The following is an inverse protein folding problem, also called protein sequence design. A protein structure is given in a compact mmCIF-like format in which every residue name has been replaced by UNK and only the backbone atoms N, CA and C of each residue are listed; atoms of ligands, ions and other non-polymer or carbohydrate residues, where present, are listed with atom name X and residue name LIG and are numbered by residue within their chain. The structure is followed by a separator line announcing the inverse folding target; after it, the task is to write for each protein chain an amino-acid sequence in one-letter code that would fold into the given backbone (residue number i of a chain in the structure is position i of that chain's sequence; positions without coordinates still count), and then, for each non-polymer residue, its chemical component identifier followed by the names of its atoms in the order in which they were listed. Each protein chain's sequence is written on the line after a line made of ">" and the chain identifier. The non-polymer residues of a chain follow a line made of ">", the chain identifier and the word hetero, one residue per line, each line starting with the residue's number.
data_IF_097813407068
#
_entry.id   IF_097813407068
#
_cell.length_a   1.000
_cell.length_b   1.000
_cell.length_c   1.000
_cell.angle_alpha   90.00
_cell.angle_beta   90.00
_cell.angle_gamma   90.00
#
_symmetry.space_group_name_H-M   'P 1'
#
loop_
_entity.id
_entity.type
_entity.pdbx_description
1 polymer ?
#
# COMPACT_ATOMS: atom_id res chain seq x y z
N UNK A 1 15.26 11.73 20.63
CA UNK A 1 15.26 11.08 19.47
C UNK A 1 14.00 11.72 18.86
N UNK A 2 13.66 12.46 17.69
CA UNK A 2 13.01 12.63 17.01
C UNK A 2 11.55 11.77 16.55
N UNK A 3 10.56 11.20 16.82
CA UNK A 3 9.81 10.60 17.21
C UNK A 3 9.57 9.83 15.28
N UNK A 4 9.43 8.72 14.94
CA UNK A 4 9.29 8.25 13.27
C UNK A 4 8.49 7.62 13.20
N UNK A 5 7.62 7.90 12.02
CA UNK A 5 6.31 7.59 11.42
C UNK A 5 7.50 6.89 10.07
N UNK A 6 7.02 5.46 9.98
CA UNK A 6 6.86 4.59 8.71
C UNK A 6 5.79 4.73 7.77
N UNK A 7 6.02 5.71 6.20
CA UNK A 7 5.55 5.51 5.42
C UNK A 7 5.42 3.90 4.26
N UNK A 8 5.04 2.96 3.77
CA UNK A 8 5.11 2.12 2.76
C UNK A 8 3.57 2.42 1.23
N UNK A 9 4.57 2.53 0.26
CA UNK A 9 3.87 3.06 -0.15
C UNK A 9 3.39 1.63 -1.12
N UNK A 10 2.14 2.11 -2.19
CA UNK A 10 0.87 0.75 -2.82
C UNK A 10 1.61 0.72 -4.27
N UNK A 11 0.41 -0.30 -4.56
CA UNK A 11 0.15 -0.27 -6.22
C UNK A 11 0.33 0.95 -6.86
N UNK A 12 0.91 1.26 -7.87
CA UNK A 12 1.09 2.36 -8.86
C UNK A 12 2.38 3.17 -8.71
N UNK A 13 2.96 2.30 -8.16
CA UNK A 13 4.85 3.18 -7.44
C UNK A 13 5.75 2.68 -8.22
N UNK A 14 5.82 1.01 -9.14
CA UNK A 14 6.21 0.55 -8.90
C UNK A 14 6.71 1.12 -10.31
N UNK A 15 8.03 0.81 -11.45
CA UNK A 15 8.61 1.46 -12.46
C UNK A 15 9.94 0.52 -12.89
N UNK A 16 10.45 0.34 -14.03
CA UNK A 16 11.68 -0.18 -14.25
C UNK A 16 12.67 0.49 -14.07
N UNK A 17 13.55 -0.16 -13.27
CA UNK A 17 15.05 0.33 -13.34
C UNK A 17 14.68 0.46 -11.44
N UNK A 18 13.49 -0.02 -11.01
CA UNK A 18 13.16 0.62 -9.39
C UNK A 18 14.41 -0.59 -8.66
N UNK A 19 14.78 0.27 -7.51
CA UNK A 19 15.74 -0.39 -6.49
C UNK A 19 17.80 -1.09 -6.87
N UNK A 20 17.34 -0.67 -8.24
CA UNK A 20 18.36 -1.21 -8.94
C UNK A 20 19.60 -0.35 -8.25
N UNK A 21 19.80 0.66 -8.37
CA UNK A 21 21.05 1.62 -7.94
C UNK A 21 21.17 1.44 -6.56
N UNK A 22 20.06 1.05 -5.51
CA UNK A 22 20.43 0.40 -4.05
C UNK A 22 20.79 -1.01 -3.90
N UNK A 23 20.28 -1.85 -4.82
CA UNK A 23 21.06 -2.78 -4.80
C UNK A 23 22.33 -2.90 -5.40
N UNK A 24 23.53 -2.21 -6.32
CA UNK A 24 24.61 -1.75 -6.64
C UNK A 24 25.42 -0.97 -5.41
N UNK A 25 24.75 -0.08 -4.75
CA UNK A 25 25.15 0.56 -3.78
C UNK A 25 25.56 -0.10 -2.29
N UNK A 26 24.71 -0.68 -1.79
CA UNK A 26 23.81 -1.24 -0.34
C UNK A 26 24.15 -2.75 -0.45
N UNK A 27 25.08 -3.23 0.12
CA UNK A 27 24.64 -4.84 0.23
C UNK A 27 24.09 -5.54 0.99
N UNK A 28 23.48 -4.56 1.86
CA UNK A 28 21.78 -4.90 2.67
C UNK A 28 21.09 -4.95 1.63
N UNK A 29 20.48 -4.17 1.10
CA UNK A 29 19.84 -3.97 0.17
C UNK A 29 19.88 -5.06 -1.03
N UNK A 30 20.65 -5.72 -1.46
CA UNK A 30 21.05 -6.41 -2.62
C UNK A 30 20.51 -7.85 -1.91
N UNK A 31 21.19 -7.93 0.04
CA UNK A 31 20.96 -9.47 0.06
C UNK A 31 19.54 -9.64 0.64
N UNK A 32 18.53 -8.39 0.87
CA UNK A 32 17.13 -8.33 1.15
C UNK A 32 16.44 -9.06 -0.58
N UNK A 33 16.66 -8.39 -1.47
CA UNK A 33 16.53 -8.86 -2.85
C UNK A 33 16.93 -9.93 -3.20
N UNK A 34 18.06 -10.47 -3.14
CA UNK A 34 18.56 -11.88 -3.12
C UNK A 34 17.83 -12.75 -2.55
N UNK A 35 17.62 -12.47 -0.99
CA UNK A 35 16.47 -13.68 -0.05
C UNK A 35 15.11 -13.83 -0.82
N UNK A 36 14.50 -12.26 -1.35
CA UNK A 36 13.01 -12.41 -1.78
C UNK A 36 13.35 -13.21 -3.13
N UNK A 37 14.12 -12.86 -3.99
CA UNK A 37 14.30 -13.78 -5.36
C UNK A 37 14.25 -15.14 -5.28
N UNK A 38 15.21 -15.90 -3.99
CA UNK A 38 15.27 -17.46 -3.36
C UNK A 38 14.47 -17.80 -3.29
N UNK A 39 12.69 -16.89 -2.09
CA UNK A 39 11.97 -17.23 -2.07
C UNK A 39 10.91 -17.42 -3.04
N UNK A 40 10.81 -16.66 -3.59
CA UNK A 40 9.82 -16.55 -4.48
C UNK A 40 9.48 -17.69 -5.34
N UNK A 41 11.28 -18.00 -5.74
CA UNK A 41 11.51 -18.88 -6.89
C UNK A 41 12.03 -18.26 -7.99
N UNK A 42 11.64 -17.29 -8.79
CA UNK A 42 12.03 -16.33 -9.86
C UNK A 42 13.06 -15.26 -9.30
N UNK A 43 13.61 -14.53 -10.57
CA UNK A 43 14.17 -13.43 -10.64
C UNK A 43 13.68 -12.36 -10.48
N UNK A 44 12.76 -11.84 -9.28
CA UNK A 44 12.13 -10.82 -9.31
C UNK A 44 12.83 -9.52 -9.25
N UNK A 45 13.83 -9.59 -8.96
CA UNK A 45 14.85 -8.44 -9.27
C UNK A 45 15.00 -8.28 -10.64
N UNK A 46 15.62 -9.13 -11.42
CA UNK A 46 15.63 -8.84 -12.56
C UNK A 46 14.43 -8.24 -13.33
N UNK A 47 13.38 -8.80 -12.80
CA UNK A 47 12.33 -8.42 -13.43
C UNK A 47 11.69 -6.32 -13.01
N UNK A 48 12.39 -6.17 -11.72
CA UNK A 48 12.59 -4.84 -11.04
C UNK A 48 13.26 -3.65 -11.72
N UNK A 49 14.65 -4.32 -12.25
CA UNK A 49 15.64 -3.48 -12.72
C UNK A 49 15.40 -3.19 -14.17
N UNK A 50 14.94 -4.09 -15.17
CA UNK A 50 15.14 -4.97 -16.64
C UNK A 50 13.61 -4.53 -17.24
N UNK A 51 13.01 -5.15 -16.66
CA UNK A 51 11.11 -5.06 -16.80
C UNK A 51 10.99 -6.39 -17.44
N UNK A 52 10.29 -6.89 -18.52
CA UNK A 52 9.82 -5.66 -19.37
C UNK A 52 8.38 -4.48 -18.33
N UNK A 53 8.22 -3.62 -18.47
CA UNK A 53 6.97 -2.82 -18.02
C UNK A 53 5.77 -3.71 -17.59
N UNK A 54 5.35 -4.09 -18.49
CA UNK A 54 3.93 -4.64 -18.27
C UNK A 54 3.66 -5.99 -17.47
N UNK A 55 4.82 -6.91 -17.59
CA UNK A 55 4.62 -7.78 -16.54
C UNK A 55 5.19 -7.27 -15.11
N UNK A 56 6.08 -6.21 -14.89
CA UNK A 56 6.30 -5.69 -13.60
C UNK A 56 5.01 -5.02 -13.76
N UNK A 57 4.26 -4.71 -14.18
CA UNK A 57 2.50 -4.14 -13.75
C UNK A 57 1.66 -4.48 -13.21
N UNK A 58 1.61 -6.28 -13.72
CA UNK A 58 0.82 -7.07 -13.64
C UNK A 58 0.65 -7.24 -11.74
N UNK A 59 -0.47 -7.16 -11.37
CA UNK A 59 -0.80 -7.36 -10.11
C UNK A 59 -0.01 -8.39 -9.24
N UNK A 60 0.48 -9.42 -9.57
CA UNK A 60 0.93 -10.90 -8.53
C UNK A 60 2.67 -10.38 -9.18
N UNK A 61 3.09 -9.72 -9.57
CA UNK A 61 4.49 -8.68 -9.81
C UNK A 61 4.71 -7.40 -9.20
N UNK A 62 3.74 -6.59 -9.40
CA UNK A 62 3.76 -5.46 -8.96
C UNK A 62 3.94 -5.07 -6.80
N UNK A 63 3.06 -6.25 -6.70
CA UNK A 63 2.55 -6.02 -5.38
C UNK A 63 3.86 -6.81 -4.66
N UNK A 64 4.89 -8.09 -4.58
CA UNK A 64 6.42 -8.32 -4.27
C UNK A 64 7.34 -7.74 -4.51
N UNK A 65 7.01 -6.75 -5.66
CA UNK A 65 8.30 -5.82 -6.50
C UNK A 65 8.11 -4.63 -5.38
N UNK A 66 7.21 -4.04 -4.87
CA UNK A 66 6.97 -2.82 -4.32
C UNK A 66 7.47 -3.02 -2.68
N UNK A 67 7.32 -4.01 -2.16
CA UNK A 67 7.69 -4.95 -1.02
C UNK A 67 8.87 -5.13 -0.88
N UNK A 68 9.32 -5.59 -2.14
CA UNK A 68 10.91 -5.68 -2.15
C UNK A 68 11.65 -4.51 -1.83
N UNK A 69 11.53 -3.42 -2.77
CA UNK A 69 11.75 -2.36 -2.83
C UNK A 69 12.20 -1.16 -1.36
N UNK A 70 10.35 -1.09 -0.59
CA UNK A 70 10.56 -0.73 0.81
C UNK A 70 11.12 -1.33 1.40
N UNK A 71 11.26 -2.74 1.26
CA UNK A 71 12.29 -3.75 2.59
C UNK A 71 12.99 -3.50 2.25
N UNK A 72 13.91 -3.64 1.15
CA UNK A 72 15.53 -3.38 0.75
C UNK A 72 15.93 -1.89 1.12
N UNK A 73 15.26 -1.00 1.33
CA UNK A 73 15.33 0.42 1.90
C UNK A 73 15.44 0.72 2.94
N UNK A 74 14.15 -0.48 3.89
CA UNK A 74 14.36 -0.30 5.15
C UNK A 74 15.60 -1.04 5.65
N UNK A 75 16.16 -2.21 5.21
CA UNK A 75 17.19 -3.06 6.01
C UNK A 75 18.79 -2.07 5.71
N UNK A 76 18.68 -0.86 5.16
CA UNK A 76 19.69 0.21 5.03
C UNK A 76 19.43 0.95 6.19
N UNK A 77 18.36 1.70 6.14
CA UNK A 77 18.39 2.72 7.19
C UNK A 77 17.36 2.50 8.35
N UNK A 78 16.88 1.74 9.08
CA UNK A 78 15.97 1.28 9.99
C UNK A 78 16.29 0.28 11.25
N UNK A 79 17.91 0.30 10.95
CA UNK A 79 18.80 0.22 11.88
C UNK A 79 19.49 1.55 12.79
N UNK A 80 19.34 2.97 11.53
CA UNK A 80 20.02 4.39 12.19
C UNK A 80 18.31 4.94 12.48
N UNK A 81 17.07 4.23 12.63
CA UNK A 81 16.11 5.22 13.39
C UNK A 81 15.99 4.36 14.38
N UNK A 82 16.11 2.87 15.21
CA UNK A 82 15.94 1.96 15.96
C UNK A 82 15.61 2.97 17.03
N UNK A 83 14.12 2.41 17.87
CA UNK A 83 14.27 3.33 19.45
C UNK A 83 13.59 4.36 19.12
N UNK A 84 13.45 4.89 17.69
CA UNK A 84 12.50 6.52 17.27
C UNK A 84 11.53 5.77 16.57
N UNK A 85 11.07 4.86 15.99
CA UNK A 85 9.95 4.16 15.55
C UNK A 85 8.57 3.99 16.43
N UNK A 86 7.75 4.63 16.30
CA UNK A 86 6.39 5.09 16.56
C UNK A 86 5.35 4.36 16.32
N UNK A 87 5.10 4.24 15.31
CA UNK A 87 4.06 3.50 14.15
C UNK A 87 4.43 3.64 12.87
N UNK A 88 3.81 2.87 12.28
CA UNK A 88 4.30 2.44 10.87
C UNK A 88 2.98 2.13 10.12
N UNK A 89 2.60 3.10 8.58
CA UNK A 89 1.27 2.96 7.93
C UNK A 89 2.05 2.27 6.71
N UNK A 90 0.67 1.89 5.79
CA UNK A 90 0.99 1.61 4.74
C UNK A 90 0.15 1.59 3.54
N UNK A 91 -0.03 1.71 2.41
CA UNK A 91 -1.43 1.70 1.93
C UNK A 91 -1.39 0.74 0.85
N UNK A 92 -2.59 -0.30 1.27
CA UNK A 92 -3.17 -1.41 0.50
C UNK A 92 -1.92 -2.48 1.07
N UNK A 93 -1.31 -2.94 -0.52
CA UNK A 93 -0.03 -3.84 -0.06
C UNK A 93 0.91 -3.25 0.49
N UNK A 94 1.28 -1.91 1.19
CA UNK A 94 2.27 -1.28 1.44
C UNK A 94 1.77 -1.64 3.36
N UNK A 95 1.35 -2.19 3.47
CA UNK A 95 0.45 -2.47 4.99
C UNK A 95 1.17 -3.62 5.16
N UNK A 96 1.85 -4.50 4.11
CA UNK A 96 2.72 -5.88 4.67
C UNK A 96 4.17 -5.25 4.85
N UNK A 97 4.73 -3.97 3.76
CA UNK A 97 6.07 -3.67 4.21
C UNK A 97 5.94 -3.05 5.23
N UNK A 98 4.81 -2.30 6.03
CA UNK A 98 4.93 -1.85 7.17
C UNK A 98 4.86 -2.57 8.20
N UNK A 99 4.06 -4.03 8.34
CA UNK A 99 4.55 -5.30 9.34
C UNK A 99 5.84 -5.56 9.05
N UNK A 100 7.14 -5.42 7.93
CA UNK A 100 8.34 -5.97 7.85
C UNK A 100 8.93 -5.08 8.78
N UNK A 101 8.59 -3.71 8.62
CA UNK A 101 9.21 -2.44 9.49
C UNK A 101 8.97 -2.70 10.73
N UNK A 102 7.74 -3.18 11.47
CA UNK A 102 8.06 -3.45 12.71
C UNK A 102 7.77 -4.70 13.38
N UNK A 103 8.99 -5.59 12.65
CA UNK A 103 9.59 -6.75 12.85
C UNK A 103 8.65 -7.88 13.05
N UNK A 104 6.87 -7.66 12.37
CA UNK A 104 6.09 -8.69 12.86
C UNK A 104 5.95 -9.47 11.64
N UNK A 105 6.77 -9.74 11.09
CA UNK A 105 6.90 -9.63 9.38
C UNK A 105 7.64 -9.92 8.71
N UNK A 106 8.70 -11.65 8.13
CA UNK A 106 9.64 -12.01 7.84
C UNK A 106 9.72 -11.18 6.10
N UNK A 107 10.57 -10.05 5.95
CA UNK A 107 10.60 -9.90 3.91
C UNK A 107 10.36 -10.82 3.62
N UNK A 108 10.96 -11.82 3.63
CA UNK A 108 10.77 -13.32 2.55
C UNK A 108 9.27 -13.86 2.67
N UNK A 109 8.93 -13.70 3.83
CA UNK A 109 7.45 -14.32 3.87
C UNK A 109 6.14 -13.42 3.99
N UNK A 110 6.08 -11.99 4.18
CA UNK A 110 6.07 -10.95 3.13
C UNK A 110 6.01 -10.71 1.86
N UNK A 111 6.74 -11.63 1.27
CA UNK A 111 7.08 -11.20 -0.17
C UNK A 111 6.26 -12.31 -0.82
N UNK A 112 6.24 -13.75 -0.04
CA UNK A 112 5.66 -14.66 -0.77
C UNK A 112 3.74 -14.69 -0.27
N UNK A 113 3.17 -13.74 0.73
CA UNK A 113 2.30 -13.43 0.74
C UNK A 113 1.65 -12.34 -0.01
N UNK A 114 2.34 -11.34 -0.38
CA UNK A 114 1.92 -10.92 -1.28
C UNK A 114 1.72 -10.77 -2.65
N UNK A 115 2.76 -11.81 -2.80
CA UNK A 115 2.45 -12.46 -4.53
C UNK A 115 1.61 -13.11 -4.89
N UNK A 116 1.22 -14.12 -3.46
CA UNK A 116 -0.24 -14.95 -3.55
C UNK A 116 -0.96 -13.84 -3.41
N UNK A 117 -1.47 -12.60 -2.91
CA UNK A 117 -2.77 -11.79 -2.52
C UNK A 117 -2.62 -11.58 -4.09
N UNK A 118 -1.37 -10.83 -4.97
CA UNK A 118 -1.53 -10.48 -5.97
C UNK A 118 -2.07 -11.50 -7.38
N UNK A 119 -2.20 -12.35 -6.98
CA UNK A 119 -2.44 -13.67 -8.14
C UNK A 119 -3.90 -13.90 -7.38
N UNK A 120 -4.59 -13.90 -6.07
CA UNK A 120 -5.47 -14.58 -5.94
C UNK A 120 -6.26 -13.34 -6.30
N UNK A 121 -5.67 -12.38 -6.37
CA UNK A 121 -7.19 -10.78 -7.15
C UNK A 121 -6.79 -10.67 -8.44
N UNK A 122 -5.72 -10.76 -8.53
CA UNK A 122 -5.69 -11.37 -10.64
C UNK A 122 -6.92 -12.27 -10.88
N UNK A 123 -7.02 -13.50 -10.23
CA UNK A 123 -7.69 -14.38 -10.62
C UNK A 123 -9.00 -14.24 -10.20
N UNK A 124 -9.52 -13.24 -9.66
CA UNK A 124 -10.75 -12.57 -8.95
C UNK A 124 -11.32 -11.77 -10.07
N UNK A 125 -10.07 -10.74 -10.42
CA UNK A 125 -10.40 -9.67 -11.31
C UNK A 125 -10.88 -10.45 -12.46
N UNK A 126 -10.11 -11.10 -13.26
CA UNK A 126 -10.34 -11.96 -14.37
C UNK A 126 -11.93 -13.32 -14.08
N UNK A 127 -12.22 -13.73 -12.89
CA UNK A 127 -13.25 -14.66 -12.73
C UNK A 127 -14.90 -13.97 -12.68
N UNK A 128 -14.72 -12.65 -12.29
CA UNK A 128 -15.81 -11.58 -12.25
C UNK A 128 -14.88 -9.88 -12.75
N UNK A 129 -15.16 -9.60 -13.68
CA UNK A 129 -14.59 -8.27 -14.24
C UNK A 129 -14.80 -7.21 -13.30
N UNK A 130 -14.08 -6.53 -12.73
CA UNK A 130 -14.47 -4.98 -12.28
C UNK A 130 -13.38 -3.91 -12.69
N UNK A 131 -13.93 -2.29 -12.35
CA UNK A 131 -13.02 -1.55 -12.63
C UNK A 131 -12.95 -0.40 -11.39
N UNK A 132 -11.51 0.56 -11.86
CA UNK A 132 -11.20 1.64 -10.26
C UNK A 132 -11.37 2.48 -11.57
N UNK A 133 -11.32 3.95 -10.47
CA UNK A 133 -11.73 4.91 -10.87
C UNK A 133 -10.99 6.19 -9.66
N UNK A 134 -9.96 6.84 -10.33
CA UNK A 134 -10.21 7.88 -9.22
C UNK A 134 -10.91 9.27 -9.71
N UNK A 135 -11.69 9.54 -8.13
CA UNK A 135 -12.47 10.69 -8.10
C UNK A 135 -11.50 12.12 -7.42
N UNK A 136 -11.42 13.03 -8.16
CA UNK A 136 -10.38 14.18 -7.95
C UNK A 136 -11.74 15.97 -7.57
N UNK A 137 -11.14 16.52 -6.82
CA UNK A 137 -11.81 17.61 -5.88
C UNK A 137 -13.31 17.55 -5.65
N UNK A 138 -13.90 16.23 -5.11
CA UNK A 138 -14.93 15.92 -5.15
C UNK A 138 -14.96 15.25 -3.03
N UNK A 139 -15.38 15.87 -2.23
CA UNK A 139 -15.35 15.39 -0.83
C UNK A 139 -15.97 13.91 -0.73
N UNK A 140 -15.23 13.17 -0.25
CA UNK A 140 -15.56 11.48 0.20
C UNK A 140 -17.07 11.49 0.12
N UNK A 141 -17.45 12.10 1.46
CA UNK A 141 -19.03 11.73 1.39
C UNK A 141 -19.58 12.14 0.87
N UNK A 142 -19.42 12.88 -0.72
CA UNK A 142 -20.38 13.13 -1.71
C UNK A 142 -20.18 11.60 -2.49
N UNK A 143 -18.83 11.45 -2.63
CA UNK A 143 -18.11 10.05 -3.86
C UNK A 143 -19.11 8.64 -3.23
N UNK A 144 -19.71 8.25 -1.74
CA UNK A 144 -19.88 7.65 -1.17
C UNK A 144 -21.57 7.25 -1.60
N UNK A 145 -21.73 8.60 -1.35
CA UNK A 145 -23.39 8.87 -1.83
C UNK A 145 -23.75 8.64 -3.21
N UNK A 146 -22.86 9.11 -4.09
CA UNK A 146 -22.63 8.73 -5.66
C UNK A 146 -22.65 7.22 -5.65
N UNK A 147 -21.78 6.53 -4.92
CA UNK A 147 -21.26 5.18 -5.56
C UNK A 147 -22.66 4.16 -5.18
N UNK A 148 -23.59 4.55 -3.46
CA UNK A 148 -24.77 3.80 -3.21
C UNK A 148 -25.76 4.29 -4.31
N UNK A 149 -26.08 5.41 -4.57
CA UNK A 149 -26.66 5.75 -5.63
C UNK A 149 -26.75 5.19 -6.81
N UNK A 150 -25.30 4.43 -7.57
CA UNK A 150 -24.97 3.90 -8.44
C UNK A 150 -25.51 2.70 -8.04
N UNK A 151 -25.59 2.01 -7.33
CA UNK A 151 -25.46 0.31 -6.73
C UNK A 151 -27.04 -0.12 -7.29
N UNK A 152 -27.45 -1.09 -7.36
CA UNK A 152 -28.42 -2.32 -7.45
C UNK A 152 -28.05 -3.19 -7.00
N UNK A 153 -29.32 -4.36 -7.10
CA UNK A 153 -28.99 -5.66 -6.85
C UNK A 153 -28.13 -6.42 -7.75
N UNK A 154 -27.17 -6.76 -7.97
CA UNK A 154 -25.91 -7.48 -8.52
C UNK A 154 -24.86 -6.64 -8.88
N UNK A 155 -25.14 -5.33 -9.15
CA UNK A 155 -24.41 -4.68 -9.53
C UNK A 155 -23.62 -3.14 -8.15
N UNK A 156 -22.01 -3.27 -7.37
CA UNK A 156 -21.88 -2.90 -6.85
C UNK A 156 -20.95 -1.78 -6.91
N UNK A 157 -20.81 -0.29 -6.52
CA UNK A 157 -20.17 0.78 -6.24
C UNK A 157 -19.31 1.07 -5.24
N UNK A 158 -17.98 1.25 -5.00
CA UNK A 158 -17.96 1.76 -3.32
C UNK A 158 -16.73 2.66 -3.53
N UNK A 159 -16.19 3.46 -2.65
CA UNK A 159 -15.02 4.37 -2.60
C UNK A 159 -14.15 3.48 -1.57
N UNK A 160 -13.53 3.28 -2.44
CA UNK A 160 -12.28 1.79 -2.23
C UNK A 160 -10.92 2.49 -1.46
N UNK A 161 -10.64 3.53 -1.61
CA UNK A 161 -9.84 4.64 -1.21
C UNK A 161 -10.06 5.76 -0.93
N UNK A 162 -9.73 5.90 0.68
CA UNK A 162 -10.38 7.36 0.95
C UNK A 162 -8.56 7.76 0.94
N UNK A 163 -8.21 8.96 -0.24
CA UNK A 163 -6.72 8.72 -0.47
C UNK A 163 -6.27 10.38 0.39
N UNK A 164 -7.43 11.71 0.14
CA UNK A 164 -6.82 12.57 0.41
C UNK A 164 -8.62 13.22 0.97
N UNK A 165 -8.74 14.48 1.50
CA UNK A 165 -10.25 15.03 1.45
C UNK A 165 -11.22 15.59 0.37
N UNK A 166 -10.08 15.17 -0.58
CA UNK A 166 -11.01 15.51 -1.93
C UNK A 166 -9.95 14.35 -3.10
N UNK A 167 -9.91 13.28 -2.68
CA UNK A 167 -9.50 12.28 -3.58
C UNK A 167 -9.73 11.02 -2.66
N UNK A 168 -10.69 10.76 -3.80
CA UNK A 168 -11.26 9.03 -3.30
C UNK A 168 -11.26 8.22 -4.67
N UNK A 169 -10.91 7.18 -4.62
CA UNK A 169 -11.01 5.88 -5.49
C UNK A 169 -11.89 5.60 -5.59
N UNK A 170 -12.92 4.87 -6.79
CA UNK A 170 -13.64 4.00 -6.84
C UNK A 170 -13.68 2.53 -6.99
N UNK A 171 -14.34 1.57 -6.80
CA UNK A 171 -13.98 0.40 -7.20
C UNK A 171 -15.42 -0.09 -7.30
N UNK A 172 -15.44 -1.14 -8.30
CA UNK A 172 -16.52 -2.12 -8.26
C UNK A 172 -17.09 -2.40 -10.13
N UNK A 173 -18.39 -3.43 -10.08
CA UNK A 173 -18.66 -3.45 -11.60
C UNK A 173 -18.43 -2.44 -12.26
N UNK A 174 -18.29 -2.78 -13.63
CA UNK A 174 -17.91 -1.29 -13.96
C UNK A 174 -18.88 -0.51 -15.19
N UNK A 175 -20.36 -0.89 -14.92
CA UNK A 175 -21.04 -0.09 -15.09
C UNK A 175 -21.35 0.60 -14.03
N UNK A 176 -21.31 0.13 -12.76
CA UNK A 176 -21.76 0.59 -11.77
C UNK A 176 -20.78 1.61 -11.55
N UNK A 177 -19.73 1.77 -11.53
CA UNK A 177 -18.27 2.24 -11.23
C UNK A 177 -18.40 3.39 -12.31
N UNK A 178 -18.88 3.20 -13.69
CA UNK A 178 -19.19 4.15 -14.79
C UNK A 178 -20.11 5.72 -14.61
N UNK A 179 -21.45 4.75 -14.23
CA UNK A 179 -22.84 5.83 -13.48
C UNK A 179 -22.66 6.51 -12.42
N UNK A 180 -21.28 5.78 -11.51
CA UNK A 180 -21.32 6.67 -9.86
C UNK A 180 -20.26 7.90 -10.50
N UNK A 181 -19.11 7.35 -11.68
CA UNK A 181 -18.19 8.60 -12.41
C UNK A 181 -19.10 9.99 -12.48
N UNK A 182 -19.87 9.46 -13.80
CA UNK A 182 -21.11 10.25 -13.75
C UNK A 182 -21.41 11.43 -12.86
N UNK A 183 -22.04 10.69 -11.65
CA UNK A 183 -22.56 11.20 -10.43
C UNK A 183 -21.91 11.97 -9.85
N UNK A 184 -20.79 11.61 -9.67
CA UNK A 184 -19.73 12.52 -9.40
C UNK A 184 -19.30 13.59 -9.91
N UNK A 185 -19.07 13.21 -11.54
CA UNK A 185 -19.02 14.97 -11.83
C UNK A 185 -20.56 15.95 -12.14
N UNK A 186 -21.90 15.60 -12.24
CA UNK A 186 -22.67 16.03 -11.63
C UNK A 186 -22.62 16.80 -10.38
N UNK A 187 -22.09 16.65 -9.67
CA UNK A 187 -21.92 16.68 -8.04
C UNK A 187 -20.28 17.67 -8.09
N UNK A 188 -20.04 18.08 -9.25
CA UNK A 188 -18.72 18.52 -9.03
C UNK A 188 -17.18 18.35 -9.06
N UNK A 189 -17.37 17.10 -9.20
CA UNK A 189 -16.00 17.02 -9.04
C UNK A 189 -15.18 17.22 -10.16
N UNK A 190 -14.39 17.25 -10.34
CA UNK A 190 -13.10 18.19 -10.71
C UNK A 190 -12.27 16.86 -12.02
N UNK A 191 -12.47 15.79 -11.78
CA UNK A 191 -11.72 15.20 -12.71
C UNK A 191 -12.26 12.99 -11.86
N UNK A 192 -12.54 12.57 -13.14
CA UNK A 192 -12.88 11.28 -13.16
C UNK A 192 -12.11 9.91 -13.77
N UNK A 193 -11.00 9.69 -13.35
CA UNK A 193 -9.81 8.86 -14.33
C UNK A 193 -10.24 7.89 -13.65
N UNK A 194 -10.12 7.01 -15.18
CA UNK A 194 -10.07 5.43 -15.03
C UNK A 194 -8.77 5.24 -14.49
N UNK A 195 -8.46 4.05 -13.70
CA UNK A 195 -7.49 3.07 -13.25
C UNK A 195 -6.83 2.00 -14.22
N UNK A 196 -5.66 1.83 -15.00
CA UNK A 196 -5.66 0.62 -15.17
C UNK A 196 -5.23 -0.52 -14.41
N UNK A 197 -6.06 -1.21 -13.86
CA UNK A 197 -6.39 -2.19 -12.98
C UNK A 197 -6.70 -3.66 -13.58
N UNK A 198 -6.52 -4.65 -12.56
CA UNK A 198 -7.03 -5.92 -13.11
C UNK A 198 -8.43 -6.17 -12.95
N UNK A 199 -9.30 -5.40 -11.51
CA UNK A 199 -10.13 -5.53 -10.64
C UNK A 199 -10.58 -4.86 -9.56
N UNK A 200 -11.79 -5.36 -9.45
CA UNK A 200 -12.32 -4.18 -8.32
C UNK A 200 -11.92 -4.08 -6.63
N UNK A 201 -10.87 -3.77 -6.61
CA UNK A 201 -9.79 -3.94 -5.75
C UNK A 201 -10.60 -3.20 -4.47
N UNK A 202 -10.69 -3.54 -3.28
CA UNK A 202 -11.00 -2.96 -1.72
C UNK A 202 -12.62 -3.16 -2.27
N UNK A 203 -13.44 -3.98 -2.66
CA UNK A 203 -14.76 -4.35 -2.39
C UNK A 203 -14.99 -5.77 -2.67
N UNK A 204 -16.85 -5.67 -2.62
CA UNK A 204 -16.80 -6.92 -2.08
C UNK A 204 -16.85 -8.15 -2.95
N UNK A 205 -16.93 -7.69 -4.39
CA UNK A 205 -15.86 -8.53 -5.49
C UNK A 205 -14.55 -9.55 -5.24
N UNK A 206 -14.13 -8.72 -4.13
CA UNK A 206 -12.35 -9.54 -3.36
C UNK A 206 -13.02 -10.80 -2.32
N UNK A 207 -14.15 -10.98 -2.10
CA UNK A 207 -14.32 -11.51 -1.46
C UNK A 207 -14.08 -13.15 -1.47
N UNK A 208 -14.13 -13.49 -2.83
CA UNK A 208 -13.26 -14.94 -3.04
C UNK A 208 -11.80 -15.00 -2.49
N UNK A 209 -10.71 -14.03 -2.76
CA UNK A 209 -9.64 -13.58 -2.72
C UNK A 209 -9.09 -13.57 -1.34
N UNK A 210 -10.24 -12.66 -0.88
CA UNK A 210 -9.80 -12.53 1.02
C UNK A 210 -10.07 -13.82 1.69
N UNK A 211 -10.83 -14.66 1.39
CA UNK A 211 -11.11 -15.84 2.14
C UNK A 211 -9.95 -17.10 1.81
N UNK A 212 -9.30 -17.11 0.84
CA UNK A 212 -7.81 -17.71 0.29
C UNK A 212 -6.93 -16.79 1.11
N UNK A 213 -6.60 -16.15 1.07
CA UNK A 213 -5.79 -14.96 1.91
C UNK A 213 -5.89 -15.54 3.28
N UNK A 214 -6.50 -15.57 3.73
CA UNK A 214 -6.76 -15.84 5.41
C UNK A 214 -6.22 -16.99 5.36
N UNK A 215 -6.32 -17.79 5.05
CA UNK A 215 -5.59 -19.30 4.96
C UNK A 215 -4.37 -19.36 5.08
N UNK A 216 -3.51 -18.33 3.78
CA UNK A 216 -1.98 -18.24 3.92
C UNK A 216 -1.74 -17.39 5.38
N UNK A 217 -2.64 -16.13 5.38
CA UNK A 217 -2.02 -15.28 6.48
C UNK A 217 -2.30 -16.43 7.80
N UNK A 218 -3.11 -17.32 7.86
CA UNK A 218 -2.94 -17.82 9.19
C UNK A 218 -1.62 -18.77 9.43
N UNK A 219 -1.37 -18.93 8.59
CA UNK A 219 -0.29 -20.11 8.43
C UNK A 219 1.10 -19.42 8.27
N UNK A 220 1.01 -17.82 8.17
CA UNK A 220 2.17 -17.03 7.98
C UNK A 220 2.85 -16.83 9.65
N UNK A 221 3.98 -16.30 9.69
CA UNK A 221 5.12 -16.74 10.88
C UNK A 221 4.78 -15.49 11.85
N UNK A 222 3.56 -14.51 11.83
CA UNK A 222 3.82 -13.27 12.38
C UNK A 222 4.29 -13.24 13.76
N UNK A 223 4.48 -12.47 14.32
CA UNK A 223 5.17 -11.72 15.24
C UNK A 223 4.04 -10.64 16.12
N UNK A 224 4.06 -10.32 17.45
CA UNK A 224 3.74 -8.84 18.10
C UNK A 224 4.56 -7.77 17.10
N UNK A 225 4.13 -6.38 16.94
CA UNK A 225 4.85 -5.62 16.32
C UNK A 225 5.33 -5.19 17.34
N UNK A 226 7.01 -4.83 17.13
CA UNK A 226 7.70 -3.77 18.14
C UNK A 226 6.91 -2.00 18.29
N UNK A 227 6.28 -1.77 17.05
CA UNK A 227 5.45 -0.80 17.61
C UNK A 227 4.50 -0.91 16.52
N UNK A 228 3.07 -0.04 16.86
CA UNK A 228 1.42 -0.33 15.95
C UNK A 228 2.37 -0.06 14.16
N UNK A 229 1.34 -1.22 14.23
CA UNK A 229 0.53 -0.17 12.63
C UNK A 229 -0.71 -0.35 12.16
N UNK A 230 -0.73 0.97 11.76
CA UNK A 230 -2.15 1.30 11.57
C UNK A 230 -2.39 0.38 10.15
N UNK A 231 -3.98 0.06 10.62
CA UNK A 231 -4.54 -0.93 9.66
C UNK A 231 -5.71 -0.32 8.90
N UNK A 232 -5.09 -0.12 6.90
CA UNK A 232 -6.39 0.12 6.46
C UNK A 232 -8.03 -0.01 6.31
N UNK A 233 -7.97 -0.93 6.87
CA UNK A 233 -9.69 -1.72 7.24
C UNK A 233 -10.36 -0.48 7.86
N UNK A 234 -9.17 -0.25 9.40
CA UNK A 234 -9.97 0.59 10.34
C UNK A 234 -9.55 2.04 10.94
N UNK A 235 -8.32 2.28 10.25
CA UNK A 235 -7.31 2.98 10.89
C UNK A 235 -7.01 3.19 12.27
N UNK A 236 -6.79 1.95 12.95
CA UNK A 236 -6.83 1.66 14.29
C UNK A 236 -5.45 1.25 14.39
N UNK A 237 -4.78 1.61 15.05
CA UNK A 237 -3.26 1.04 15.69
C UNK A 237 -3.52 -0.63 15.68
N UNK A 238 -2.42 -1.47 15.49
CA UNK A 238 -2.60 -2.73 15.57
C UNK A 238 -1.12 -2.93 16.27
N UNK A 239 -1.42 -3.79 17.40
CA UNK A 239 -0.26 -4.33 18.55
C UNK A 239 -0.16 -5.98 18.50
N UNK A 240 -1.10 -6.52 17.89
CA UNK A 240 -1.02 -7.95 18.24
C UNK A 240 -1.10 -8.92 16.75
N UNK A 241 -0.01 -9.99 16.29
CA UNK A 241 -0.06 -10.68 15.60
C UNK A 241 -1.77 -11.42 15.10
N UNK A 242 -2.64 -11.17 16.22
CA UNK A 242 -3.59 -12.13 15.60
C UNK A 242 -4.77 -11.10 15.08
N UNK A 243 -4.37 -10.04 15.38
CA UNK A 243 -5.56 -9.13 14.81
C UNK A 243 -4.66 -8.30 13.48
N UNK A 244 -3.17 -8.56 13.21
CA UNK A 244 -2.78 -8.00 12.28
C UNK A 244 -3.11 -9.16 10.87
N UNK A 245 -3.60 -10.39 10.92
CA UNK A 245 -3.71 -11.40 10.24
C UNK A 245 -5.36 -11.28 9.74
N UNK A 246 -6.18 -10.57 10.46
CA UNK A 246 -7.54 -10.38 10.33
C UNK A 246 -7.65 -9.17 9.32
N UNK A 247 -7.37 -8.39 9.87
CA UNK A 247 -7.37 -7.26 9.24
C UNK A 247 -6.85 -6.98 8.05
N UNK A 248 -5.58 -7.83 7.60
CA UNK A 248 -5.18 -7.41 6.65
C UNK A 248 -6.05 -8.62 5.51
N UNK A 249 -6.67 -9.83 6.05
CA UNK A 249 -7.31 -10.16 4.91
C UNK A 249 -9.03 -9.39 5.02
N UNK A 250 -8.90 -8.88 5.82
CA UNK A 250 -10.29 -8.05 5.57
C UNK A 250 -10.06 -6.92 4.49
N UNK A 251 -9.01 -6.12 4.65
CA UNK A 251 -8.45 -5.17 4.14
C UNK A 251 -9.17 -5.05 2.49
N UNK A 252 -8.72 -6.97 2.11
CA UNK A 252 -8.87 -6.97 0.47
C UNK A 252 -10.49 -6.69 0.37
N UNK A 253 -11.81 -6.51 0.87
CA UNK A 253 -13.09 -6.03 0.94
C UNK A 253 -13.56 -4.86 1.82
N UNK A 254 -12.13 -4.03 2.17
CA UNK A 254 -12.47 -3.11 2.61
C UNK A 254 -11.99 -1.57 1.96
N UNK A 255 -12.72 -0.41 2.33
CA UNK A 255 -11.74 0.39 2.01
C UNK A 255 -10.46 0.77 2.91
N UNK A 256 -9.48 1.31 1.91
CA UNK A 256 -8.30 2.11 2.89
C UNK A 256 -8.63 3.47 3.26
N UNK A 257 -8.29 3.20 5.06
CA UNK A 257 -8.87 4.60 5.10
C UNK A 257 -7.67 5.18 5.33
N UNK A 258 -6.94 5.83 4.43
CA UNK A 258 -5.90 6.61 3.99
C UNK A 258 -6.09 8.17 4.95
N UNK A 259 -6.78 8.73 4.95
CA UNK A 259 -6.97 9.73 5.45
C UNK A 259 -7.03 9.84 7.24
N UNK A 260 -7.75 9.24 7.82
CA UNK A 260 -7.85 9.01 9.12
C UNK A 260 -6.54 7.59 9.82
N UNK A 261 -5.93 7.11 8.73
CA UNK A 261 -4.76 6.38 9.01
C UNK A 261 -3.57 7.51 9.29
N UNK A 262 -3.25 8.37 8.03
CA UNK A 262 -2.82 9.35 8.81
C UNK A 262 -2.82 10.69 9.61
N UNK A 263 -3.85 10.72 10.05
CA UNK A 263 -4.44 11.47 11.24
C UNK A 263 -3.85 11.00 12.52
N UNK A 264 -4.45 9.33 12.23
CA UNK A 264 -3.98 8.56 13.56
C UNK A 264 -2.16 8.47 14.11
N UNK A 265 -1.65 8.26 12.63
CA UNK A 265 -0.56 8.27 12.85
C UNK A 265 0.61 9.70 13.27
N UNK A 266 -0.49 11.20 12.58
CA UNK A 266 0.06 12.08 13.62
C UNK A 266 -0.17 12.28 15.14
N UNK A 267 -1.11 11.88 15.35
CA UNK A 267 -1.51 11.56 16.77
C UNK A 267 -0.35 10.84 17.84
N UNK A 268 0.21 9.44 17.01
CA UNK A 268 0.70 8.65 17.96
C UNK A 268 2.26 9.28 17.78
N UNK A 269 2.47 9.54 16.68
CA UNK A 269 3.94 10.72 16.63
C UNK A 269 3.82 11.85 16.94
N UNK A 270 2.96 12.59 17.81
CA UNK A 270 3.12 13.94 18.07
C UNK A 270 3.77 15.12 17.70
N UNK A 271 3.70 16.20 18.11
CA UNK A 271 4.32 17.24 17.87
C UNK A 271 5.82 17.08 17.40
N UNK A 272 5.95 17.49 16.07
CA UNK A 272 7.51 17.18 15.14
C UNK A 272 8.03 15.77 15.00
N UNK A 273 6.92 15.33 15.11
CA UNK A 273 7.01 13.90 14.50
C UNK A 273 7.55 14.18 12.90
N UNK A 274 8.62 13.04 12.91
CA UNK A 274 9.24 12.56 11.01
C UNK A 274 8.49 11.86 10.82
N UNK A 275 7.71 11.46 9.42
CA UNK A 275 7.46 10.88 8.42
C UNK A 275 8.13 10.54 7.36
N UNK A 276 9.01 8.97 6.94
CA UNK A 276 9.62 8.48 6.29
C UNK A 276 9.03 7.49 5.40
N UNK A 277 9.14 7.90 4.18
CA UNK A 277 8.27 6.98 3.21
C UNK A 277 9.31 6.41 2.45
N UNK A 278 9.39 5.34 2.54
CA UNK A 278 10.35 3.96 2.12
C UNK A 278 9.52 2.98 0.86
N UNK A 279 10.25 3.71 -0.15
CA UNK A 279 9.86 2.48 -1.42
C UNK A 279 10.04 3.81 -2.26
N UNK A 280 9.33 3.35 -3.82
CA UNK A 280 9.66 3.41 -5.07
C UNK A 280 8.66 4.69 -4.63
N UNK A 281 9.38 5.75 -5.73
CA UNK A 281 8.28 7.27 -5.74
C UNK A 281 7.97 8.08 -4.41
N UNK A 282 7.34 9.25 -4.19
CA UNK A 282 6.75 9.93 -3.49
C UNK A 282 5.12 10.51 -3.16
N UNK A 283 4.39 9.06 -3.86
CA UNK A 283 3.24 9.48 -3.65
C UNK A 283 2.24 9.60 -2.33
N UNK A 284 2.91 8.87 -1.57
CA UNK A 284 2.13 9.00 0.11
C UNK A 284 3.06 10.32 1.07
N UNK A 285 3.85 11.13 0.55
CA UNK A 285 4.44 12.16 0.73
C UNK A 285 3.17 12.99 0.21
N UNK A 286 3.28 13.04 -0.60
CA UNK A 286 2.52 13.94 -1.55
C UNK A 286 0.76 13.96 -0.45
N UNK A 287 0.19 12.81 -0.69
CA UNK A 287 -0.83 12.73 -0.10
C UNK A 287 -0.92 13.18 1.50
N UNK A 288 -0.08 13.11 2.43
CA UNK A 288 0.18 13.23 3.37
C UNK A 288 0.64 14.72 3.78
N UNK A 289 0.85 15.46 2.79
CA UNK A 289 1.27 17.12 2.84
C UNK A 289 -0.66 17.74 2.69
N UNK A 290 -0.94 16.82 2.06
CA UNK A 290 -2.72 17.62 1.96
C UNK A 290 -3.40 17.06 3.11
N UNK A 291 -3.01 16.11 4.07
CA UNK A 291 -4.09 15.50 5.19
C UNK A 291 -3.32 16.31 6.27
N UNK A 292 -2.08 16.57 6.41
CA UNK A 292 -1.18 16.50 8.03
C UNK A 292 0.03 17.78 7.43
N UNK A 293 -1.12 19.04 7.14
CA UNK A 293 -0.04 20.19 5.86
C UNK A 293 0.95 20.46 6.78
N UNK A 294 1.30 20.18 7.82
CA UNK A 294 2.68 20.81 9.47
C UNK A 294 3.37 19.73 9.24
N UNK A 295 3.02 18.30 8.91
CA UNK A 295 4.08 17.51 9.09
C UNK A 295 5.14 16.94 8.15
N UNK A 296 6.40 16.94 8.65
CA UNK A 296 7.57 16.79 8.43
C UNK A 296 7.58 15.21 7.51
N UNK A 297 8.17 14.98 6.38
CA UNK A 297 7.69 14.07 5.49
C UNK A 297 9.38 14.30 4.24
N UNK A 298 10.36 13.06 4.66
CA UNK A 298 10.90 12.34 3.80
C UNK A 298 11.19 11.20 2.76
N UNK A 299 11.05 11.06 1.83
CA UNK A 299 11.17 9.93 0.96
C UNK A 299 12.39 9.49 0.63
N UNK A 300 12.55 7.99 0.71
CA UNK A 300 13.41 7.57 0.30
C UNK A 300 13.30 6.25 -0.64
N UNK A 301 13.78 6.58 -1.36
CA UNK A 301 13.00 5.79 -2.86
C UNK A 301 14.52 5.15 -3.90
N UNK A 302 15.77 6.54 -3.85
CA UNK A 302 16.83 6.03 -4.34
C UNK A 302 18.33 6.25 -3.98
N UNK A 303 19.39 5.18 -3.72
CA UNK A 303 20.07 4.99 -3.29
C UNK A 303 20.84 6.65 -3.03
N UNK A 304 20.72 7.24 -3.89
CA UNK A 304 21.31 8.92 -3.04
C UNK A 304 20.03 9.67 -2.07
N UNK A 305 18.60 9.28 -2.00
CA UNK A 305 18.33 9.44 -0.78
C UNK A 305 18.30 9.05 0.66
N UNK A 306 18.96 7.80 0.06
CA UNK A 306 18.92 6.50 1.35
C UNK A 306 20.62 7.23 2.03
N UNK A 307 21.68 7.34 0.82
CA UNK A 307 22.86 8.01 1.00
C UNK A 307 23.03 9.63 2.24
N UNK A 308 22.06 10.40 1.42
CA UNK A 308 21.72 12.00 2.27
C UNK A 308 20.98 11.75 3.47
N UNK A 309 20.29 10.67 3.53
CA UNK A 309 19.68 10.64 4.82
C UNK A 309 20.78 9.87 6.40
N UNK A 310 21.55 9.39 5.99
CA UNK A 310 22.37 8.25 6.28
C UNK A 310 23.08 9.21 7.14
N UNK A 311 23.67 10.50 5.82
CA UNK A 311 24.47 11.52 6.25
C UNK A 311 24.20 12.42 6.83
N UNK A 312 22.91 12.45 6.89
CA UNK A 312 22.47 13.73 8.23
C UNK A 312 21.63 13.09 9.25
N UNK A 313 21.78 11.60 9.50
CA UNK A 313 21.29 10.93 10.93
C UNK A 313 22.33 11.06 12.08
#
# INVERSE_FOLDING_TARGET
>A
MVATVWLCPGQGAQKVGMAKDLAERFPEARATLDAIDRTLGFPLSTLMFDGPEDQLTATENAQPAILAHSTAVFAVVGPRVDGAAVAAAGHSLGEYSAYVAAGALPATDAAALVRRRGELMQKAGTERPGTMAAVLGLATAEVEAACREASSSGAVAVAANLNGPDQTVISGDPDAVRKAGELCKARGAKRVVPLNVSGAFHSSLMAPAANQLRVALERAAFRDPAFPVIANATAEPVRDAGRARRLLADQLTAPVRWVASMQRAAELGGAGARFIEIGPGNVLAGLLRRIVPDASVTSLGTADDVARFLEAA
#
